data_IF_430214286413
#
_entry.id   IF_430214286413
#
_cell.length_a   1.000
_cell.length_b   1.000
_cell.length_c   1.000
_cell.angle_alpha   90.00
_cell.angle_beta   90.00
_cell.angle_gamma   90.00
#
_symmetry.space_group_name_H-M   'P 1'
#
loop_
_entity.id
_entity.type
_entity.pdbx_description
1 polymer ?
#
# COMPACT_ATOMS: atom_id res chain seq x y z
N UNK A 1 13.23 10.69 38.63
CA UNK A 1 11.98 10.77 37.27
C UNK A 1 12.74 10.36 35.80
N UNK A 2 11.57 9.55 35.31
CA UNK A 2 11.64 9.14 33.95
C UNK A 2 11.92 10.53 33.11
N UNK A 3 12.25 10.31 31.95
CA UNK A 3 12.30 11.71 30.93
C UNK A 3 11.91 10.92 29.21
N UNK A 4 10.81 10.88 29.11
CA UNK A 4 10.37 10.58 27.87
C UNK A 4 10.11 11.77 26.58
N UNK A 5 11.05 11.10 25.48
CA UNK A 5 10.80 11.62 24.33
C UNK A 5 9.45 11.15 23.34
N UNK A 6 8.28 11.32 23.58
CA UNK A 6 7.18 11.50 22.55
C UNK A 6 7.37 12.03 20.58
N UNK A 7 7.31 11.51 20.15
CA UNK A 7 6.97 11.96 18.26
C UNK A 7 5.64 11.46 17.78
N UNK A 8 5.25 12.57 17.45
CA UNK A 8 4.11 12.87 16.52
C UNK A 8 4.27 13.05 15.06
N UNK A 9 3.61 12.18 13.93
CA UNK A 9 3.67 12.84 12.46
C UNK A 9 2.24 13.27 12.07
N UNK A 10 2.07 14.31 12.43
CA UNK A 10 0.24 14.58 12.25
C UNK A 10 -0.60 14.61 11.28
N UNK A 11 0.72 14.22 9.92
CA UNK A 11 -0.08 13.60 8.73
C UNK A 11 -0.68 12.12 8.77
N UNK A 12 0.23 11.22 9.25
CA UNK A 12 -0.05 9.65 9.38
C UNK A 12 -0.83 9.56 10.81
N UNK A 13 -0.52 10.45 11.88
CA UNK A 13 -1.14 9.96 13.03
C UNK A 13 -0.24 8.77 13.57
N UNK A 14 0.97 8.32 13.34
CA UNK A 14 1.95 7.29 13.89
C UNK A 14 2.85 8.24 14.71
N UNK A 15 3.15 7.23 15.87
CA UNK A 15 3.46 7.77 17.29
C UNK A 15 4.95 6.96 17.76
N UNK A 16 5.69 7.24 18.60
CA UNK A 16 6.87 7.02 19.14
C UNK A 16 7.26 7.80 20.38
N UNK A 17 6.81 6.98 21.27
CA UNK A 17 7.65 6.88 22.34
C UNK A 17 9.06 6.51 23.05
N UNK A 18 9.56 7.19 23.87
CA UNK A 18 11.02 6.47 24.01
C UNK A 18 11.80 6.86 25.75
N UNK A 19 12.39 6.78 26.44
CA UNK A 19 13.01 6.83 27.58
C UNK A 19 14.63 7.56 27.03
N UNK A 20 14.42 8.62 27.27
CA UNK A 20 15.65 9.50 27.05
C UNK A 20 16.69 9.87 28.68
N UNK A 21 17.99 9.65 27.60
CA UNK A 21 18.60 10.19 29.16
C UNK A 21 18.28 11.58 29.63
N UNK A 22 18.12 11.91 31.15
CA UNK A 22 18.04 13.05 32.16
C UNK A 22 18.27 14.38 31.44
N UNK A 23 20.20 13.90 30.93
CA UNK A 23 20.88 14.98 30.34
C UNK A 23 20.45 15.66 29.03
N UNK A 24 19.77 15.11 28.21
CA UNK A 24 19.48 15.27 27.04
C UNK A 24 18.38 16.65 27.01
N UNK A 25 17.94 16.39 27.64
CA UNK A 25 16.23 17.89 27.93
C UNK A 25 16.88 18.89 27.91
N UNK A 26 18.37 19.08 28.19
CA UNK A 26 18.69 20.66 27.90
C UNK A 26 19.16 20.47 26.38
N UNK A 27 19.02 20.19 25.30
CA UNK A 27 19.88 19.89 24.15
C UNK A 27 18.67 20.47 23.26
N UNK A 28 19.35 21.16 22.11
CA UNK A 28 18.32 21.95 21.42
C UNK A 28 17.55 20.55 20.32
N UNK A 29 16.86 20.76 19.87
CA UNK A 29 15.42 19.87 19.00
C UNK A 29 16.10 18.98 17.93
N UNK A 30 17.17 19.93 17.29
CA UNK A 30 18.17 19.28 16.39
C UNK A 30 18.78 18.12 17.02
N UNK A 31 19.50 17.96 18.23
CA UNK A 31 20.21 17.51 18.64
C UNK A 31 19.24 15.94 19.18
N UNK A 32 18.18 16.38 19.83
CA UNK A 32 17.07 15.55 20.00
C UNK A 32 17.21 14.54 19.06
N UNK A 33 16.66 14.94 17.98
CA UNK A 33 15.83 14.49 16.61
C UNK A 33 17.50 13.74 15.75
N UNK A 34 18.56 14.23 15.57
CA UNK A 34 19.46 13.56 15.38
C UNK A 34 19.80 12.66 16.37
N UNK A 35 20.07 12.45 17.78
CA UNK A 35 19.84 10.94 19.09
C UNK A 35 18.83 10.36 18.95
N UNK A 36 17.79 10.25 19.17
CA UNK A 36 16.85 9.56 19.17
C UNK A 36 15.87 9.30 17.73
N UNK A 37 15.45 10.29 16.74
CA UNK A 37 15.16 10.14 15.37
C UNK A 37 16.27 9.83 14.09
N UNK A 38 16.93 10.51 14.12
CA UNK A 38 17.94 9.66 13.01
C UNK A 38 18.63 8.59 12.84
N UNK A 39 19.22 8.57 14.01
CA UNK A 39 20.53 7.78 14.70
C UNK A 39 20.15 7.37 15.98
N UNK A 40 19.07 6.54 16.08
CA UNK A 40 18.40 5.95 17.42
C UNK A 40 19.38 4.70 17.80
N UNK A 41 19.93 4.29 19.20
CA UNK A 41 20.46 3.16 18.99
C UNK A 41 19.68 2.33 19.40
N UNK A 42 18.71 1.88 18.48
CA UNK A 42 17.35 0.61 18.97
C UNK A 42 18.02 -0.43 19.50
N UNK A 43 18.36 -1.46 19.54
CA UNK A 43 18.89 -2.39 19.86
C UNK A 43 19.03 -2.29 21.06
N UNK A 44 20.39 -1.11 21.89
CA UNK A 44 20.05 -0.76 23.47
C UNK A 44 19.04 -0.28 23.55
N UNK A 45 17.87 0.44 22.97
CA UNK A 45 16.92 0.89 23.52
C UNK A 45 15.68 0.32 23.67
N UNK A 46 15.88 -1.21 23.13
CA UNK A 46 14.97 -2.34 23.25
C UNK A 46 15.21 -2.76 24.26
N UNK A 47 16.84 -3.49 24.08
CA UNK A 47 17.24 -4.09 25.76
C UNK A 47 17.36 -3.92 26.88
N UNK A 48 17.27 -2.13 27.02
CA UNK A 48 17.58 -1.66 28.38
C UNK A 48 15.74 -1.12 28.54
N UNK A 49 15.01 -1.72 27.81
CA UNK A 49 13.59 -1.20 27.92
C UNK A 49 13.13 -0.07 27.91
N UNK A 50 13.90 0.76 27.37
CA UNK A 50 13.72 1.97 27.12
C UNK A 50 12.54 2.58 25.91
N UNK A 51 12.32 1.78 25.09
CA UNK A 51 11.48 1.64 23.58
C UNK A 51 10.55 0.24 23.98
N UNK A 52 9.44 0.03 23.20
CA UNK A 52 8.87 -1.30 22.66
C UNK A 52 9.28 -1.35 21.34
N UNK A 53 8.80 -2.75 21.21
CA UNK A 53 9.00 -3.10 19.67
C UNK A 53 8.40 -2.45 18.89
N UNK A 54 6.95 -2.26 19.40
CA UNK A 54 5.70 -1.77 18.01
C UNK A 54 6.51 0.24 17.82
N UNK A 55 7.33 0.97 19.19
CA UNK A 55 7.24 2.02 18.47
C UNK A 55 8.78 2.10 18.36
N UNK A 56 9.86 0.83 18.49
CA UNK A 56 10.49 1.25 17.75
C UNK A 56 10.51 1.08 15.85
N UNK A 57 9.13 0.22 15.74
CA UNK A 57 9.44 -0.14 14.51
C UNK A 57 8.51 1.63 13.90
N UNK A 58 7.44 1.83 14.58
CA UNK A 58 6.92 3.41 14.27
C UNK A 58 8.13 4.55 14.14
N UNK A 59 9.05 4.19 14.83
CA UNK A 59 10.30 5.17 15.11
C UNK A 59 10.83 5.11 13.76
N UNK A 60 11.43 3.48 13.30
CA UNK A 60 11.45 3.88 12.16
C UNK A 60 10.56 4.18 10.85
N UNK A 61 9.67 3.66 10.74
CA UNK A 61 8.86 4.54 9.95
C UNK A 61 8.72 5.80 9.97
N UNK A 62 8.73 6.80 11.09
CA UNK A 62 8.68 8.14 11.00
C UNK A 62 10.14 8.69 10.21
N UNK A 63 11.12 7.84 10.67
CA UNK A 63 12.37 8.36 9.74
C UNK A 63 12.45 8.83 8.11
N UNK A 64 11.24 7.26 7.79
CA UNK A 64 11.49 7.75 6.10
C UNK A 64 10.27 8.62 6.10
N UNK A 65 9.78 9.38 7.11
CA UNK A 65 9.11 10.38 6.37
C UNK A 65 9.94 11.70 6.92
N UNK A 66 10.78 11.57 7.66
CA UNK A 66 11.25 12.95 7.76
C UNK A 66 12.79 12.99 7.27
N UNK A 67 13.53 12.08 6.86
CA UNK A 67 14.72 11.97 6.65
C UNK A 67 14.90 11.21 5.00
N UNK A 68 15.45 12.43 4.09
CA UNK A 68 15.59 11.43 2.99
C UNK A 68 17.13 10.93 2.82
N UNK A 69 16.64 9.41 2.16
CA UNK A 69 17.82 8.45 1.79
C UNK A 69 18.21 8.32 0.97
N UNK A 70 19.82 8.23 0.97
CA UNK A 70 20.66 8.09 -0.11
C UNK A 70 20.56 6.87 -0.66
N UNK A 71 21.12 6.50 -1.75
CA UNK A 71 20.95 5.44 -2.68
C UNK A 71 21.56 4.08 -1.76
N UNK A 72 22.35 4.48 -0.68
CA UNK A 72 23.11 3.40 0.10
C UNK A 72 22.59 3.16 0.86
N UNK A 73 21.07 3.78 1.31
CA UNK A 73 20.38 3.51 2.97
C UNK A 73 20.21 4.40 3.66
N UNK A 74 21.55 5.48 3.88
CA UNK A 74 21.88 6.24 5.19
C UNK A 74 20.85 7.06 4.95
N UNK A 75 20.49 7.97 6.27
CA UNK A 75 19.28 8.94 6.34
C UNK A 75 20.72 10.41 6.04
N UNK A 76 20.25 10.71 5.17
CA UNK A 76 20.97 12.39 5.42
C UNK A 76 19.81 13.80 5.58
N UNK A 77 19.73 15.01 5.64
CA UNK A 77 18.78 15.73 5.38
C UNK A 77 17.38 15.62 5.48
N UNK A 78 16.79 15.90 6.87
CA UNK A 78 15.17 16.33 6.46
C UNK A 78 14.90 16.87 5.15
N UNK A 79 13.66 16.40 4.79
CA UNK A 79 12.44 16.56 3.63
C UNK A 79 12.27 18.34 3.67
N UNK A 80 12.47 18.86 2.60
CA UNK A 80 12.14 20.58 2.47
C UNK A 80 10.74 20.62 3.23
N UNK A 81 10.58 21.88 3.80
CA UNK A 81 9.04 21.95 4.37
C UNK A 81 9.00 21.21 5.65
N UNK A 82 9.16 20.70 6.32
CA UNK A 82 8.91 19.63 7.45
C UNK A 82 8.92 21.01 8.35
N UNK A 83 8.07 21.36 9.11
CA UNK A 83 8.28 21.90 10.75
C UNK A 83 7.54 20.97 11.73
N UNK A 84 8.23 21.74 12.89
CA UNK A 84 8.43 20.98 14.01
C UNK A 84 7.18 21.77 14.86
N UNK A 85 6.41 20.77 15.94
CA UNK A 85 5.44 21.72 16.57
C UNK A 85 5.67 21.14 17.91
N UNK A 86 5.75 22.22 19.37
CA UNK A 86 5.43 21.96 20.53
C UNK A 86 4.07 22.37 21.23
N UNK A 87 2.83 21.36 21.76
CA UNK A 87 2.09 21.64 22.07
C UNK A 87 1.13 22.20 20.28
N UNK A 88 0.89 23.67 20.90
CA UNK A 88 0.29 24.31 19.46
C UNK A 88 1.05 25.54 19.04
N UNK A 89 2.45 25.50 19.26
CA UNK A 89 3.12 26.49 18.93
C UNK A 89 4.62 25.56 17.64
N UNK A 90 4.75 26.56 16.85
CA UNK A 90 6.05 26.44 15.98
C UNK A 90 7.34 26.53 16.81
N UNK A 91 8.26 25.03 16.53
CA UNK A 91 9.81 25.49 17.77
C UNK A 91 10.46 25.17 16.51
N UNK A 92 11.69 25.85 16.66
CA UNK A 92 12.83 25.95 15.66
C UNK A 92 13.80 24.44 16.06
N UNK A 93 14.41 24.16 15.18
CA UNK A 93 15.61 23.39 15.16
C UNK A 93 16.40 23.83 16.51
N UNK A 94 16.96 24.63 16.48
CA UNK A 94 18.01 25.73 17.39
C UNK A 94 17.49 25.83 18.65
N UNK A 95 16.25 25.32 19.25
CA UNK A 95 15.50 25.71 20.38
C UNK A 95 15.51 24.44 21.01
N UNK A 96 15.69 24.99 22.46
CA UNK A 96 15.13 23.79 23.61
C UNK A 96 14.08 23.46 23.98
N UNK A 97 13.42 21.95 23.14
CA UNK A 97 12.14 21.55 23.94
C UNK A 97 11.91 21.84 25.46
N UNK A 98 10.65 22.22 25.68
CA UNK A 98 10.02 22.41 26.96
C UNK A 98 9.99 20.79 27.53
N UNK A 99 10.17 20.42 28.46
CA UNK A 99 9.35 19.36 28.99
C UNK A 99 7.98 19.60 30.19
N UNK A 100 6.79 19.26 29.99
CA UNK A 100 5.97 19.06 30.57
C UNK A 100 6.03 17.83 31.86
N UNK A 101 5.26 17.68 32.92
CA UNK A 101 4.72 16.75 33.58
C UNK A 101 3.92 16.17 33.67
N UNK A 102 3.50 14.45 33.27
CA UNK A 102 2.56 13.75 32.92
C UNK A 102 2.28 12.57 34.02
N UNK A 103 1.27 12.09 34.55
CA UNK A 103 1.24 11.45 34.81
C UNK A 103 0.66 9.54 33.99
N UNK A 104 1.79 8.77 34.11
CA UNK A 104 0.93 7.59 33.59
C UNK A 104 1.06 6.36 34.34
N UNK A 105 0.30 5.73 34.74
CA UNK A 105 -0.43 4.74 35.61
C UNK A 105 0.37 4.75 36.99
N UNK A 106 0.21 5.93 37.38
CA UNK A 106 0.21 6.59 38.62
C UNK A 106 1.70 7.06 39.13
N UNK A 107 2.46 7.00 38.24
CA UNK A 107 3.78 7.34 38.12
C UNK A 107 3.81 8.95 37.06
N UNK A 108 4.76 9.85 37.98
CA UNK A 108 5.25 11.11 37.43
C UNK A 108 6.33 11.39 36.01
N UNK A 109 5.91 11.24 35.16
CA UNK A 109 7.17 11.22 34.12
C UNK A 109 7.18 12.72 33.62
N UNK A 110 8.49 13.27 32.92
CA UNK A 110 8.60 14.27 32.33
C UNK A 110 8.44 13.95 31.23
N UNK A 111 8.15 14.72 30.11
CA UNK A 111 7.83 14.33 28.63
C UNK A 111 8.27 15.88 28.06
N UNK A 112 8.78 15.25 26.80
CA UNK A 112 9.20 16.55 25.63
C UNK A 112 8.50 15.67 24.70
N UNK A 113 7.23 16.49 24.42
CA UNK A 113 6.22 15.99 23.09
C UNK A 113 6.70 17.00 22.20
N UNK A 114 6.41 16.23 20.87
CA UNK A 114 7.69 16.73 19.60
C UNK A 114 6.03 16.55 18.53
N UNK A 115 6.11 17.32 18.14
CA UNK A 115 5.02 17.10 16.56
C UNK A 115 5.81 17.45 15.32
N UNK A 116 5.66 16.40 14.56
CA UNK A 116 6.17 16.75 13.22
C UNK A 116 5.20 17.04 12.54
N UNK A 117 5.24 18.16 11.63
CA UNK A 117 4.31 18.71 10.64
C UNK A 117 5.06 19.13 9.34
N UNK A 118 4.59 17.63 8.28
CA UNK A 118 5.09 17.84 7.09
C UNK A 118 3.75 17.56 6.03
N UNK A 119 2.97 18.74 6.08
CA UNK A 119 1.99 19.24 4.97
C UNK A 119 2.51 20.18 3.99
N UNK A 120 4.08 20.40 4.12
CA UNK A 120 4.67 21.20 3.33
C UNK A 120 5.58 20.46 2.59
N UNK A 121 5.72 19.14 2.84
CA UNK A 121 7.07 18.40 2.12
C UNK A 121 6.34 18.07 1.12
N UNK A 122 7.60 18.23 -0.32
CA UNK A 122 7.46 17.85 -1.86
C UNK A 122 7.72 16.41 -1.95
N UNK A 123 7.81 15.89 -3.16
CA UNK A 123 7.43 15.05 -3.63
C UNK A 123 8.95 14.61 -3.71
N UNK A 124 9.88 14.74 -2.91
CA UNK A 124 11.42 14.82 -3.36
C UNK A 124 12.25 13.38 -2.58
N UNK A 125 11.59 12.17 -2.29
CA UNK A 125 11.91 10.94 -2.21
C UNK A 125 12.91 9.92 -3.08
N UNK A 126 14.12 10.19 -2.45
CA UNK A 126 15.00 9.15 -3.68
C UNK A 126 14.09 7.49 -3.47
N UNK A 127 13.69 6.84 -4.08
CA UNK A 127 13.09 5.54 -4.05
C UNK A 127 14.01 4.66 -3.70
N UNK A 128 15.25 4.34 -4.78
CA UNK A 128 16.13 3.53 -4.12
C UNK A 128 16.67 3.68 -2.78
N UNK A 129 17.12 4.95 -2.30
CA UNK A 129 17.81 4.92 -1.22
C UNK A 129 16.48 4.06 -0.15
N UNK A 130 15.38 4.67 -0.17
CA UNK A 130 14.31 4.01 0.73
C UNK A 130 14.19 2.59 0.60
N UNK A 131 13.84 1.57 -0.94
CA UNK A 131 14.18 0.53 -0.71
C UNK A 131 14.87 -0.19 -0.24
N UNK A 132 15.83 0.16 -0.57
CA UNK A 132 17.14 -0.25 0.33
C UNK A 132 17.93 -0.49 1.66
N UNK A 133 16.97 0.83 2.37
CA UNK A 133 17.47 1.34 3.58
C UNK A 133 15.74 0.18 4.01
N UNK A 134 14.95 0.01 3.97
CA UNK A 134 13.11 -0.93 4.30
C UNK A 134 14.10 -2.14 4.10
N UNK A 135 14.77 -2.44 2.86
CA UNK A 135 15.18 -4.39 2.87
C UNK A 135 16.62 -4.47 3.92
N UNK A 136 17.76 -3.71 4.15
CA UNK A 136 18.13 -4.16 5.42
C UNK A 136 17.74 -4.16 6.74
N UNK A 137 16.85 -3.59 6.83
CA UNK A 137 15.72 -3.52 8.10
C UNK A 137 15.32 -4.81 8.48
N UNK A 138 14.90 -5.30 7.15
CA UNK A 138 14.37 -7.05 7.80
C UNK A 138 15.16 -7.81 6.69
N UNK A 139 16.42 -8.02 5.96
CA UNK A 139 17.15 -8.35 5.01
C UNK A 139 16.69 -10.03 4.90
N UNK A 140 16.81 -10.56 6.30
CA UNK A 140 16.94 -12.28 6.62
C UNK A 140 15.17 -12.70 6.07
N UNK A 141 14.49 -12.17 6.28
CA UNK A 141 12.56 -11.72 6.57
C UNK A 141 12.45 -12.50 4.58
N UNK A 142 13.04 -11.04 3.88
CA UNK A 142 12.56 -10.98 2.48
C UNK A 142 13.61 -11.97 2.14
N UNK A 143 14.79 -11.79 2.11
CA UNK A 143 15.42 -13.09 1.41
C UNK A 143 15.07 -14.64 1.36
N UNK A 144 14.22 -14.67 3.22
CA UNK A 144 14.14 -16.42 3.24
C UNK A 144 12.78 -16.27 2.35
N UNK A 145 11.37 -14.94 2.03
CA UNK A 145 10.91 -15.59 1.53
C UNK A 145 11.04 -15.41 0.04
N UNK A 146 12.31 -15.08 -1.02
CA UNK A 146 12.29 -15.39 -2.32
C UNK A 146 13.21 -16.43 -2.34
N UNK A 147 14.13 -17.16 -1.31
CA UNK A 147 14.81 -18.60 -1.37
C UNK A 147 13.37 -19.44 -1.58
N UNK A 148 12.64 -19.29 -0.41
CA UNK A 148 11.44 -20.07 -0.41
C UNK A 148 10.72 -20.35 -1.67
N UNK A 149 10.04 -18.99 -2.00
CA UNK A 149 9.66 -18.81 -3.59
C UNK A 149 10.17 -19.75 -4.89
N UNK A 150 11.08 -18.76 -4.64
CA UNK A 150 12.24 -20.21 -5.81
C UNK A 150 12.00 -21.68 -5.80
N UNK A 151 12.55 -22.03 -4.15
CA UNK A 151 12.60 -23.54 -3.80
C UNK A 151 11.33 -24.00 -3.77
N UNK A 152 9.87 -23.54 -3.99
CA UNK A 152 8.97 -24.07 -4.05
C UNK A 152 9.28 -24.70 -5.82
N UNK A 153 9.18 -24.15 -6.67
CA UNK A 153 9.06 -24.27 -7.90
C UNK A 153 10.39 -25.04 -8.74
N UNK A 154 11.51 -25.05 -8.12
CA UNK A 154 12.96 -25.23 -8.69
C UNK A 154 13.80 -25.84 -7.92
N UNK A 155 14.62 -27.03 -8.46
CA UNK A 155 15.44 -28.03 -7.71
C UNK A 155 16.81 -26.98 -6.42
N UNK A 156 17.34 -27.15 -5.54
CA UNK A 156 18.24 -26.43 -5.22
C UNK A 156 19.28 -25.93 -5.70
N UNK A 157 19.51 -26.85 -7.39
CA UNK A 157 20.83 -26.08 -7.98
C UNK A 157 20.48 -25.22 -8.68
N UNK A 158 19.42 -25.21 -9.71
CA UNK A 158 18.30 -24.39 -10.01
C UNK A 158 18.35 -23.26 -9.11
N UNK A 159 17.93 -22.90 -7.60
CA UNK A 159 17.56 -21.92 -7.19
C UNK A 159 18.92 -21.37 -6.80
N UNK A 160 19.46 -21.86 -7.17
CA UNK A 160 21.34 -21.27 -6.55
C UNK A 160 21.71 -20.56 -8.16
N UNK A 161 21.40 -20.79 -9.06
CA UNK A 161 21.51 -20.89 -10.67
C UNK A 161 20.84 -19.43 -10.76
N UNK A 162 19.66 -19.32 -10.39
CA UNK A 162 18.36 -18.68 -10.63
C UNK A 162 19.22 -16.97 -10.01
N UNK A 163 19.06 -17.42 -8.38
CA UNK A 163 19.74 -16.73 -7.49
C UNK A 163 20.84 -15.62 -7.81
N UNK A 164 22.07 -15.99 -8.84
CA UNK A 164 23.31 -15.47 -9.11
C UNK A 164 22.39 -14.54 -10.21
N UNK A 165 21.47 -14.51 -11.25
CA UNK A 165 21.28 -13.41 -12.05
C UNK A 165 22.05 -13.24 -13.02
N UNK A 166 22.55 -14.13 -13.59
CA UNK A 166 23.55 -14.21 -14.56
C UNK A 166 23.31 -13.96 -15.90
N UNK A 167 22.45 -15.09 -16.35
CA UNK A 167 21.46 -15.08 -17.52
C UNK A 167 20.22 -14.05 -17.57
N UNK A 168 20.00 -13.56 -18.78
CA UNK A 168 18.28 -13.33 -18.90
C UNK A 168 17.89 -14.42 -18.92
N UNK A 169 17.63 -15.59 -18.47
CA UNK A 169 16.80 -16.80 -18.44
C UNK A 169 16.83 -16.58 -16.84
N UNK A 170 17.94 -16.64 -15.92
CA UNK A 170 18.15 -16.31 -14.77
C UNK A 170 16.86 -15.31 -14.08
N UNK A 171 17.12 -13.67 -14.51
CA UNK A 171 16.40 -13.05 -14.34
C UNK A 171 14.98 -13.59 -14.56
N UNK A 172 14.64 -13.55 -15.72
CA UNK A 172 13.35 -13.86 -16.24
C UNK A 172 12.31 -15.13 -15.38
N UNK A 173 12.74 -16.05 -15.21
CA UNK A 173 12.46 -17.03 -14.18
C UNK A 173 12.39 -16.34 -12.63
N UNK A 174 13.70 -15.81 -12.38
CA UNK A 174 13.22 -14.99 -10.88
C UNK A 174 12.12 -14.30 -10.82
N UNK A 175 12.27 -13.17 -11.75
CA UNK A 175 10.87 -12.38 -12.01
C UNK A 175 9.50 -13.00 -12.30
N UNK A 176 9.44 -13.71 -12.91
CA UNK A 176 8.25 -15.01 -12.65
C UNK A 176 7.63 -15.72 -11.62
N UNK A 177 8.66 -16.36 -11.26
CA UNK A 177 8.52 -16.80 -10.04
C UNK A 177 8.16 -15.92 -9.28
N UNK A 178 8.37 -14.82 -8.69
CA UNK A 178 8.57 -13.74 -7.81
C UNK A 178 6.65 -13.34 -7.86
N UNK A 179 6.47 -12.79 -9.12
CA UNK A 179 5.55 -11.95 -9.77
C UNK A 179 4.18 -13.32 -9.80
N UNK A 180 4.45 -14.50 -9.77
CA UNK A 180 3.22 -15.60 -9.72
C UNK A 180 3.31 -15.62 -8.15
N UNK A 181 3.81 -15.81 -7.22
CA UNK A 181 4.08 -15.71 -5.95
C UNK A 181 2.63 -14.48 -5.68
N UNK A 182 3.37 -12.99 -5.77
CA UNK A 182 2.51 -12.14 -5.60
C UNK A 182 0.98 -12.54 -6.34
N UNK A 183 1.14 -12.56 -7.48
CA UNK A 183 -0.04 -12.86 -8.15
C UNK A 183 -1.25 -13.75 -6.97
N UNK A 184 -0.38 -14.60 -6.71
CA UNK A 184 -1.65 -15.64 -5.97
C UNK A 184 -1.98 -15.11 -4.30
N UNK A 185 -1.49 -13.36 -4.45
CA UNK A 185 -1.94 -13.44 -2.95
C UNK A 185 -3.35 -13.05 -2.83
N UNK A 186 -4.28 -12.54 -1.70
CA UNK A 186 -5.74 -11.84 -2.18
C UNK A 186 -5.26 -10.38 -2.67
N UNK A 187 -6.55 -10.10 -3.66
CA UNK A 187 -6.74 -8.71 -3.88
C UNK A 187 -7.75 -8.57 -2.99
N UNK A 188 -7.26 -7.31 -2.06
CA UNK A 188 -8.09 -6.92 -0.70
C UNK A 188 -7.76 -5.46 -0.24
N UNK A 189 -8.51 -4.91 0.58
CA UNK A 189 -8.82 -3.89 1.11
C UNK A 189 -8.77 -4.09 2.42
N UNK A 190 -9.59 -5.49 2.89
CA UNK A 190 -9.65 -5.79 4.29
C UNK A 190 -8.45 -5.30 5.31
N UNK A 191 -7.68 -5.69 5.31
CA UNK A 191 -5.89 -5.24 5.79
C UNK A 191 -5.78 -3.72 6.16
N UNK A 192 -6.00 -2.65 5.44
CA UNK A 192 -6.49 -1.26 6.03
C UNK A 192 -7.06 -0.75 6.94
N UNK A 193 -8.50 -1.96 7.19
CA UNK A 193 -8.76 -1.72 8.85
C UNK A 193 -8.62 -2.88 10.01
N UNK A 194 -7.93 -4.10 10.13
CA UNK A 194 -7.31 -5.05 10.77
C UNK A 194 -5.97 -5.08 10.89
N UNK A 195 -5.02 -5.29 11.41
CA UNK A 195 -3.53 -5.57 11.77
C UNK A 195 -3.44 -3.86 12.42
N UNK A 196 -2.54 -3.57 11.56
CA UNK A 196 -1.56 -2.36 11.57
C UNK A 196 -2.80 -1.34 10.82
N UNK A 197 -3.16 -1.32 10.52
CA UNK A 197 -4.81 -0.41 9.80
C UNK A 197 -3.88 0.67 9.15
N UNK A 198 -3.04 0.32 7.96
CA UNK A 198 -2.60 1.23 7.62
C UNK A 198 -3.38 1.53 5.93
N UNK A 199 -3.54 2.94 6.00
CA UNK A 199 -3.92 3.21 5.36
C UNK A 199 -3.85 3.33 3.91
N UNK A 200 -1.98 3.00 3.56
CA UNK A 200 -1.85 2.96 2.47
C UNK A 200 -0.13 2.06 2.86
N UNK A 201 -0.15 1.10 1.85
CA UNK A 201 0.81 0.12 2.17
C UNK A 201 1.61 0.40 0.79
N UNK A 202 2.89 0.44 1.26
CA UNK A 202 4.71 0.59 0.84
C UNK A 202 5.19 -0.85 0.47
N UNK A 203 5.60 -0.70 -0.86
CA UNK A 203 5.89 -2.09 -1.68
C UNK A 203 6.54 -3.19 -0.37
N UNK A 204 7.54 -2.77 0.49
CA UNK A 204 7.97 -4.04 1.63
C UNK A 204 6.27 -4.29 2.86
N UNK A 205 5.85 -3.21 3.18
CA UNK A 205 4.47 -3.77 4.18
C UNK A 205 3.29 -4.39 3.34
N UNK A 206 3.38 -3.76 2.14
CA UNK A 206 2.39 -4.84 1.10
C UNK A 206 3.02 -6.42 1.25
N UNK A 207 4.97 -6.56 0.94
CA UNK A 207 5.40 -7.82 1.07
C UNK A 207 5.04 -8.41 2.35
N UNK A 208 5.42 -7.54 3.23
CA UNK A 208 4.84 -8.05 4.84
C UNK A 208 3.50 -9.03 5.02
N UNK A 209 2.20 -7.71 4.42
CA UNK A 209 1.16 -8.34 4.35
C UNK A 209 0.86 -9.40 3.46
N UNK A 210 1.82 -9.76 2.46
CA UNK A 210 1.42 -11.09 1.49
C UNK A 210 2.35 -11.94 2.39
N UNK A 211 3.52 -12.08 3.21
CA UNK A 211 3.67 -13.00 3.65
C UNK A 211 3.13 -13.25 5.21
N UNK A 212 2.29 -12.77 5.43
CA UNK A 212 1.34 -12.94 6.51
C UNK A 212 -0.01 -13.35 5.95
N UNK A 213 -0.33 -14.53 5.13
CA UNK A 213 -1.20 -14.47 4.33
C UNK A 213 -2.48 -13.45 3.49
N UNK A 214 -2.36 -12.32 4.09
CA UNK A 214 -2.88 -11.63 3.25
C UNK A 214 -2.76 -11.14 2.14
N UNK A 215 -2.86 -9.90 1.17
CA UNK A 215 -2.32 -9.59 -0.02
C UNK A 215 -2.54 -7.71 -0.24
N UNK A 216 -3.12 -7.45 -1.38
CA UNK A 216 -3.00 -5.79 -1.36
C UNK A 216 -4.12 -5.67 -3.10
N UNK A 217 -4.13 -4.29 -2.83
CA UNK A 217 -4.49 -3.72 -4.37
C UNK A 217 -3.72 -3.84 -5.14
N UNK A 218 -3.47 -3.29 -6.81
CA UNK A 218 -2.93 -3.59 -7.87
C UNK A 218 -1.12 -2.90 -7.47
N UNK A 219 -1.72 -1.33 -6.92
CA UNK A 219 -0.37 -0.72 -6.74
C UNK A 219 0.76 -1.21 -5.56
N UNK A 220 -0.24 -1.95 -4.57
CA UNK A 220 0.57 -2.72 -3.34
C UNK A 220 1.27 -3.60 -3.94
N UNK A 221 0.52 -4.69 -4.64
CA UNK A 221 1.24 -5.78 -5.07
C UNK A 221 2.10 -5.62 -6.11
N UNK A 222 2.07 -4.72 -7.24
CA UNK A 222 3.32 -4.08 -7.86
C UNK A 222 4.23 -3.50 -7.02
N UNK A 223 4.21 -2.59 -6.09
CA UNK A 223 5.52 -1.91 -5.12
C UNK A 223 5.93 -3.22 -4.76
N UNK A 224 5.10 -4.29 -4.13
CA UNK A 224 5.99 -5.37 -3.27
C UNK A 224 7.08 -6.32 -4.35
N UNK A 225 6.50 -6.02 -5.45
CA UNK A 225 7.39 -6.71 -6.31
C UNK A 225 8.64 -5.90 -6.68
N UNK A 226 8.34 -4.79 -7.22
CA UNK A 226 9.57 -3.63 -7.42
C UNK A 226 10.42 -3.65 -6.57
N UNK A 227 10.17 -3.83 -5.34
CA UNK A 227 10.91 -3.36 -4.11
C UNK A 227 11.60 -4.84 -3.84
N UNK A 228 11.58 -5.89 -4.14
CA UNK A 228 12.07 -6.95 -3.84
C UNK A 228 13.06 -6.66 -5.27
N UNK A 229 12.56 -6.72 -6.75
CA UNK A 229 13.74 -6.71 -7.98
C UNK A 229 14.42 -5.50 -7.56
N UNK A 230 14.10 -4.52 -6.85
CA UNK A 230 15.38 -3.13 -6.95
C UNK A 230 16.48 -3.87 -5.62
N UNK A 231 16.28 -4.50 -4.73
CA UNK A 231 17.20 -4.98 -4.10
C UNK A 231 17.89 -5.88 -5.08
N UNK A 232 17.85 -6.90 -5.79
CA UNK A 232 18.40 -7.68 -6.66
C UNK A 232 18.81 -6.84 -7.69
N UNK A 233 18.93 -5.38 -7.88
CA UNK A 233 19.24 -5.23 -9.18
C UNK A 233 18.51 -5.44 -10.38
N UNK A 234 17.62 -5.68 -10.95
CA UNK A 234 16.78 -5.67 -11.45
C UNK A 234 16.05 -4.28 -11.56
N UNK A 235 16.24 -3.71 -12.70
CA UNK A 235 15.33 -2.59 -13.05
C UNK A 235 14.03 -2.18 -13.34
N UNK A 236 12.92 -1.68 -13.55
CA UNK A 236 11.94 -1.52 -13.52
C UNK A 236 10.98 -0.39 -13.38
N UNK A 237 10.40 0.22 -14.93
CA UNK A 237 9.29 1.36 -14.63
C UNK A 237 8.09 0.92 -14.22
N UNK A 238 7.38 1.64 -13.89
CA UNK A 238 5.78 1.57 -13.74
C UNK A 238 5.19 2.02 -14.99
N UNK A 239 4.15 1.03 -15.33
CA UNK A 239 3.33 1.40 -16.17
C UNK A 239 2.37 1.67 -15.59
N UNK A 240 1.24 2.60 -16.47
CA UNK A 240 -0.27 2.94 -16.03
C UNK A 240 -1.18 2.46 -17.04
N UNK A 241 -2.24 2.25 -16.20
CA UNK A 241 -3.25 1.69 -16.82
C UNK A 241 -4.51 2.23 -16.40
N UNK A 242 -5.88 2.15 -17.70
CA UNK A 242 -7.31 2.37 -16.91
C UNK A 242 -8.14 1.76 -18.39
N UNK A 243 -9.15 1.89 -18.27
CA UNK A 243 -10.19 1.48 -18.51
C UNK A 243 -10.55 2.62 -19.66
N UNK A 244 -10.70 2.49 -21.06
CA UNK A 244 -11.28 3.13 -21.87
C UNK A 244 -10.10 4.63 -22.50
N UNK A 245 -8.60 4.32 -21.55
CA UNK A 245 -7.94 5.42 -21.77
C UNK A 245 -6.98 5.42 -22.95
N UNK A 246 -7.48 5.07 -23.96
CA UNK A 246 -6.95 5.00 -25.45
C UNK A 246 -6.00 6.08 -26.00
N UNK A 247 -6.07 7.19 -25.40
CA UNK A 247 -5.37 8.29 -26.06
C UNK A 247 -4.25 8.46 -24.92
N UNK A 248 -3.12 9.27 -25.20
CA UNK A 248 -1.97 9.48 -24.55
C UNK A 248 -2.07 9.94 -23.33
N UNK A 249 -1.27 9.78 -22.38
CA UNK A 249 -0.76 10.13 -20.90
C UNK A 249 -1.12 11.44 -21.01
N UNK A 250 -1.80 12.32 -20.09
CA UNK A 250 -1.82 13.82 -20.58
C UNK A 250 -0.87 13.94 -18.71
N UNK A 251 0.31 13.64 -18.86
CA UNK A 251 1.29 14.37 -18.02
C UNK A 251 1.46 15.11 -17.24
N UNK A 252 0.86 16.46 -17.68
CA UNK A 252 1.14 17.46 -17.37
C UNK A 252 0.17 17.51 -16.18
N UNK A 253 -1.31 17.36 -16.67
CA UNK A 253 -2.97 17.24 -15.76
C UNK A 253 -2.49 16.55 -14.51
N UNK A 254 -2.05 15.20 -14.47
CA UNK A 254 -1.59 14.39 -13.73
C UNK A 254 -0.84 14.95 -12.82
N UNK A 255 0.57 15.53 -13.10
CA UNK A 255 0.94 16.44 -12.25
C UNK A 255 0.31 17.85 -11.31
N UNK A 256 -0.64 18.01 -12.26
CA UNK A 256 -1.14 19.36 -11.85
C UNK A 256 -2.38 18.66 -10.40
N UNK A 257 -2.70 17.58 -10.54
CA UNK A 257 -3.49 16.96 -9.49
C UNK A 257 -2.86 16.74 -8.63
N UNK A 258 -1.41 16.32 -8.41
CA UNK A 258 -0.55 15.70 -7.51
C UNK A 258 -0.49 17.18 -6.50
N UNK A 259 0.53 17.94 -7.09
CA UNK A 259 0.53 19.33 -6.95
C UNK A 259 -1.18 19.83 -5.85
N UNK A 260 -2.25 20.20 -6.36
CA UNK A 260 -3.18 20.90 -6.15
C UNK A 260 -4.31 19.93 -5.61
N UNK A 261 -4.07 19.07 -5.32
CA UNK A 261 -4.62 17.88 -4.69
C UNK A 261 -6.64 18.40 -5.55
N UNK A 262 -6.93 18.88 -6.59
CA UNK A 262 -8.15 19.36 -6.95
C UNK A 262 -8.34 18.28 -7.88
N UNK A 263 -9.26 17.22 -7.05
CA UNK A 263 -10.35 16.20 -8.22
C UNK A 263 -11.23 16.82 -8.69
N UNK A 264 -11.90 17.66 -8.69
CA UNK A 264 -12.94 18.46 -9.70
C UNK A 264 -12.87 18.08 -11.08
N UNK A 265 -12.21 18.26 -11.63
CA UNK A 265 -11.72 17.43 -13.27
C UNK A 265 -11.02 16.02 -13.42
N UNK A 266 -10.78 15.26 -11.95
CA UNK A 266 -10.21 14.37 -11.92
C UNK A 266 -10.68 13.10 -12.64
N UNK A 267 -12.07 13.11 -12.87
CA UNK A 267 -12.65 11.64 -13.35
C UNK A 267 -12.26 11.64 -14.94
N UNK A 268 -11.99 12.58 -15.33
CA UNK A 268 -11.58 12.17 -16.89
C UNK A 268 -10.19 11.90 -17.10
N UNK A 269 -9.24 12.50 -16.12
CA UNK A 269 -7.34 11.89 -16.01
C UNK A 269 -7.38 11.03 -14.93
N UNK A 270 -7.70 10.38 -13.99
CA UNK A 270 -7.94 9.11 -13.23
C UNK A 270 -7.99 8.01 -13.87
N UNK A 271 -8.75 8.19 -14.70
CA UNK A 271 -8.86 7.18 -16.00
C UNK A 271 -7.65 6.62 -16.39
N UNK A 272 -6.70 7.26 -16.58
CA UNK A 272 -5.21 6.58 -17.28
C UNK A 272 -4.37 6.31 -15.68
N UNK A 273 -4.25 6.37 -14.90
CA UNK A 273 -3.62 5.38 -13.39
C UNK A 273 -4.67 4.37 -12.49
N UNK A 274 -5.60 4.11 -13.05
CA UNK A 274 -6.81 3.07 -12.21
C UNK A 274 -5.99 1.82 -12.25
N UNK A 275 -4.96 2.11 -12.99
CA UNK A 275 -4.42 0.29 -12.61
C UNK A 275 -2.95 0.15 -13.16
N UNK A 276 -2.04 -0.28 -12.50
CA UNK A 276 -0.57 -0.21 -12.77
C UNK A 276 -0.19 -1.32 -12.74
N UNK A 277 1.12 -2.17 -13.83
CA UNK A 277 2.26 -3.20 -13.93
C UNK A 277 3.75 -2.33 -13.81
N UNK A 278 3.96 -3.48 -14.12
CA UNK A 278 5.95 -3.45 -14.20
C UNK A 278 6.67 -3.33 -15.85
N UNK A 279 6.97 -2.49 -16.02
CA UNK A 279 8.15 -3.05 -17.08
C UNK A 279 9.73 -3.54 -16.92
N UNK A 280 10.01 -4.28 -17.30
CA UNK A 280 11.57 -4.68 -17.05
C UNK A 280 12.49 -4.54 -18.08
N UNK A 281 13.45 -4.69 -18.54
CA UNK A 281 14.36 -4.23 -19.44
C UNK A 281 15.20 -5.55 -19.18
N UNK A 282 15.36 -6.80 -19.99
CA UNK A 282 16.14 -8.17 -19.76
C UNK A 282 16.88 -7.59 -20.57
N UNK A 283 17.92 -7.86 -20.80
CA UNK A 283 18.95 -7.65 -21.65
C UNK A 283 18.03 -7.01 -23.40
N UNK A 284 17.76 -6.15 -23.38
CA UNK A 284 17.29 -5.10 -24.22
C UNK A 284 16.16 -5.17 -24.93
N UNK A 285 14.96 -6.99 -23.54
CA UNK A 285 14.12 -6.98 -24.33
C UNK A 285 12.75 -6.48 -23.27
N UNK A 286 12.10 -5.94 -23.46
CA UNK A 286 10.53 -5.19 -22.92
C UNK A 286 9.81 -6.54 -22.19
N UNK A 287 9.65 -6.25 -20.53
CA UNK A 287 9.01 -7.63 -19.79
C UNK A 287 8.20 -6.38 -19.39
N UNK A 288 6.17 -7.20 -19.44
CA UNK A 288 5.63 -6.61 -18.79
C UNK A 288 4.81 -7.46 -17.92
N UNK A 289 5.10 -6.96 -17.02
CA UNK A 289 4.57 -8.38 -15.47
C UNK A 289 3.44 -7.34 -14.92
N UNK A 290 2.34 -8.23 -14.72
CA UNK A 290 1.02 -7.43 -14.18
C UNK A 290 0.89 -9.02 -12.67
N UNK A 291 0.85 -8.65 -11.44
CA UNK A 291 0.70 -8.99 -10.38
C UNK A 291 -0.56 -9.26 -9.80
N UNK A 292 -1.58 -8.39 -10.18
CA UNK A 292 -2.73 -7.63 -9.67
C UNK A 292 -3.48 -8.90 -9.02
N UNK A 293 -3.92 -9.46 -10.04
CA UNK A 293 -4.91 -10.88 -9.74
C UNK A 293 -6.48 -9.89 -9.49
N UNK A 294 -7.39 -10.75 -8.48
CA UNK A 294 -8.62 -10.62 -8.33
C UNK A 294 -9.30 -10.68 -10.05
N UNK A 295 -9.13 -9.64 -10.76
CA UNK A 295 -9.92 -9.92 -12.13
C UNK A 295 -9.23 -9.38 -13.40
N UNK A 296 -7.85 -9.17 -12.98
CA UNK A 296 -6.69 -8.81 -14.23
C UNK A 296 -5.70 -10.34 -14.06
N UNK A 297 -5.78 -10.91 -15.00
CA UNK A 297 -5.00 -11.79 -15.32
C UNK A 297 -3.67 -11.78 -15.26
N UNK A 298 -2.59 -13.02 -14.90
CA UNK A 298 -1.47 -12.84 -14.89
C UNK A 298 -0.81 -12.45 -16.24
N UNK A 299 -0.44 -11.42 -16.39
CA UNK A 299 0.62 -11.00 -17.53
C UNK A 299 1.92 -11.25 -16.82
N UNK A 300 2.59 -12.01 -17.71
CA UNK A 300 3.98 -12.37 -18.18
C UNK A 300 4.58 -12.21 -20.05
N UNK A 301 4.72 -10.93 -20.44
CA UNK A 301 4.51 -10.71 -21.74
C UNK A 301 6.15 -10.19 -21.96
N UNK A 302 7.17 -10.83 -22.89
CA UNK A 302 8.05 -10.92 -23.27
C UNK A 302 8.53 -10.39 -24.77
N UNK A 303 8.95 -9.37 -25.19
CA UNK A 303 9.54 -8.91 -26.05
C UNK A 303 7.83 -8.55 -27.11
N UNK A 304 7.85 -9.02 -28.10
CA UNK A 304 6.81 -8.25 -29.12
C UNK A 304 5.20 -8.79 -28.74
N UNK A 305 5.25 -9.09 -27.26
CA UNK A 305 3.61 -9.17 -26.66
C UNK A 305 3.68 -8.37 -25.61
N UNK A 306 4.62 -8.24 -24.96
CA UNK A 306 4.73 -6.60 -24.41
C UNK A 306 4.29 -5.34 -24.91
N UNK A 307 5.21 -4.99 -26.41
CA UNK A 307 4.79 -4.22 -27.37
C UNK A 307 3.88 -4.26 -27.64
N UNK A 308 2.89 -5.19 -28.04
CA UNK A 308 0.90 -4.83 -28.38
C UNK A 308 0.48 -4.26 -27.27
N UNK A 309 0.98 -4.27 -25.93
CA UNK A 309 0.11 -3.39 -25.18
C UNK A 309 0.71 -2.36 -24.88
N UNK A 310 1.56 -1.50 -25.45
CA UNK A 310 2.51 -0.75 -25.07
C UNK A 310 2.59 0.27 -26.06
N UNK A 311 3.03 -0.05 -27.12
CA UNK A 311 2.81 0.45 -28.02
C UNK A 311 1.65 1.66 -28.54
N UNK A 312 2.40 2.61 -29.34
CA UNK A 312 2.33 3.93 -29.73
C UNK A 312 0.93 3.86 -31.04
N UNK A 313 1.22 2.88 -32.42
CA UNK A 313 0.67 2.65 -33.29
C UNK A 313 -0.41 1.73 -32.91
N UNK A 314 -1.60 0.90 -33.03
CA UNK A 314 -2.56 0.27 -33.29
C UNK A 314 -2.43 -1.08 -31.66
N UNK A 315 -2.63 -0.15 -30.73
CA UNK A 315 -2.14 -0.50 -28.90
C UNK A 315 -3.71 -1.16 -28.73
N UNK A 316 -3.50 -2.37 -28.51
CA UNK A 316 -4.18 -3.19 -28.32
C UNK A 316 -5.20 -2.91 -26.72
N UNK A 317 -6.65 -3.01 -26.33
CA UNK A 317 -6.39 -3.13 -25.29
C UNK A 317 -6.73 -4.82 -24.43
N UNK A 318 -6.01 -4.48 -23.31
CA UNK A 318 -6.29 -5.67 -22.22
C UNK A 318 -7.94 -5.51 -21.96
N UNK A 319 -9.08 -6.57 -22.15
CA UNK A 319 -10.28 -6.62 -21.99
C UNK A 319 -9.97 -7.69 -20.22
N UNK A 320 -10.38 -7.07 -19.35
CA UNK A 320 -10.58 -7.45 -17.91
C UNK A 320 -11.63 -7.26 -17.55
N UNK A 321 -12.48 -8.16 -16.55
CA UNK A 321 -13.87 -8.17 -16.58
C UNK A 321 -13.59 -7.81 -14.46
N UNK A 322 -13.56 -6.11 -14.71
CA UNK A 322 -14.37 -5.43 -13.25
C UNK A 322 -15.46 -5.93 -12.37
N UNK A 323 -15.00 -6.78 -11.57
CA UNK A 323 -16.28 -7.00 -11.19
C UNK A 323 -17.56 -8.36 -11.91
N UNK A 324 -18.68 -7.67 -12.29
CA UNK A 324 -19.31 -7.60 -13.28
C UNK A 324 -19.61 -7.00 -15.02
N UNK A 325 -18.81 -5.99 -14.88
CA UNK A 325 -18.26 -5.58 -16.06
C UNK A 325 -17.07 -5.63 -16.88
N UNK A 326 -17.08 -5.91 -18.38
CA UNK A 326 -16.00 -5.63 -19.31
C UNK A 326 -15.47 -4.71 -18.89
N UNK A 327 -13.89 -4.29 -19.06
CA UNK A 327 -13.37 -3.36 -19.42
C UNK A 327 -12.21 -3.34 -20.12
N UNK A 328 -11.95 -2.54 -21.07
CA UNK A 328 -11.05 -2.58 -22.11
C UNK A 328 -9.83 -1.66 -21.35
N UNK A 329 -8.81 -2.55 -20.95
CA UNK A 329 -7.36 -1.02 -20.59
C UNK A 329 -6.40 -1.24 -21.23
N UNK A 330 -6.51 -0.10 -21.37
CA UNK A 330 -4.96 0.33 -22.07
C UNK A 330 -3.83 0.82 -21.50
N UNK A 331 -2.47 0.47 -21.82
CA UNK A 331 -1.43 0.38 -20.88
C UNK A 331 -0.41 1.33 -21.53
N UNK A 332 0.10 2.28 -20.66
CA UNK A 332 0.93 3.10 -20.73
C UNK A 332 2.42 3.32 -19.87
N UNK A 333 3.40 3.89 -20.52
CA UNK A 333 4.48 4.09 -20.17
C UNK A 333 4.35 5.33 -19.91
N UNK A 334 4.96 5.98 -18.34
CA UNK A 334 4.56 7.29 -18.09
C UNK A 334 5.95 8.08 -17.69
N UNK A 335 6.17 9.39 -17.51
CA UNK A 335 7.15 9.76 -16.71
C UNK A 335 7.26 8.98 -14.85
N UNK A 336 8.09 8.32 -14.64
CA UNK A 336 8.36 7.83 -13.41
C UNK A 336 7.86 8.59 -12.13
N UNK A 337 8.15 9.90 -12.24
CA UNK A 337 8.06 11.36 -11.10
C UNK A 337 6.07 10.67 -10.55
N UNK A 338 5.58 10.68 -11.68
CA UNK A 338 3.81 10.41 -11.89
C UNK A 338 3.42 9.38 -10.74
N UNK A 339 3.75 8.15 -10.98
CA UNK A 339 3.53 6.94 -10.19
C UNK A 339 3.76 7.07 -8.70
N UNK A 340 5.52 7.87 -8.93
CA UNK A 340 5.96 7.82 -7.78
C UNK A 340 6.06 8.67 -6.86
N UNK A 341 5.18 9.52 -7.22
CA UNK A 341 4.61 11.89 -6.13
C UNK A 341 3.14 10.37 -5.77
N UNK A 342 2.38 9.51 -6.39
CA UNK A 342 0.85 9.54 -6.31
C UNK A 342 1.11 8.42 -5.26
N UNK A 343 2.15 7.63 -5.38
CA UNK A 343 2.19 6.14 -4.26
C UNK A 343 2.58 7.40 -2.66
N UNK A 344 3.66 8.05 -2.98
CA UNK A 344 4.13 9.07 -1.46
C UNK A 344 2.99 9.83 -1.74
N UNK A 345 2.17 10.31 -2.18
CA UNK A 345 0.83 11.07 -1.60
C UNK A 345 -0.14 10.28 -1.00
N UNK A 346 -0.03 8.57 -1.56
CA UNK A 346 -1.06 7.59 -1.24
C UNK A 346 -0.88 7.17 0.70
N UNK A 347 0.81 7.31 0.50
CA UNK A 347 1.38 6.55 2.11
C UNK A 347 1.03 7.97 2.94
N UNK A 348 0.90 9.24 2.67
CA UNK A 348 0.82 10.58 3.44
C UNK A 348 -0.77 11.64 3.21
N UNK A 349 -0.81 12.05 1.85
CA UNK A 349 -1.56 13.22 2.37
C UNK A 349 -3.11 12.97 1.77
N UNK A 350 -3.24 12.05 1.19
CA UNK A 350 -4.46 11.28 1.00
C UNK A 350 -5.42 10.80 1.79
N UNK A 351 -5.89 11.22 2.95
CA UNK A 351 -5.89 11.09 4.15
C UNK A 351 -7.41 9.69 3.89
N UNK A 352 -8.10 9.70 3.13
CA UNK A 352 -9.14 9.04 2.76
C UNK A 352 -9.16 7.97 2.12
N UNK A 353 -7.49 7.58 1.20
CA UNK A 353 -7.39 6.57 0.25
C UNK A 353 -8.27 5.63 0.72
N UNK A 354 -8.07 4.95 2.03
CA UNK A 354 -8.87 3.59 2.40
C UNK A 354 -10.03 3.34 1.89
N UNK A 355 -10.89 4.16 1.84
CA UNK A 355 -12.15 4.23 2.01
C UNK A 355 -12.50 4.72 0.52
N UNK A 356 -11.84 5.47 -0.38
CA UNK A 356 -11.80 5.84 -1.70
C UNK A 356 -11.82 4.72 -2.45
N UNK A 357 -10.75 3.61 -1.93
CA UNK A 357 -10.37 2.34 -2.75
C UNK A 357 -11.27 1.21 -2.34
N UNK A 358 -12.41 1.54 -1.11
CA UNK A 358 -13.15 0.43 -0.78
C UNK A 358 -14.55 0.84 -1.75
N UNK A 359 -14.75 2.30 -1.96
CA UNK A 359 -16.36 2.69 -2.24
C UNK A 359 -15.97 3.54 -3.31
N UNK A 360 -14.99 4.25 -3.45
CA UNK A 360 -15.35 5.22 -4.85
C UNK A 360 -14.55 4.66 -6.17
N UNK A 361 -13.60 3.60 -6.11
CA UNK A 361 -13.08 2.88 -6.99
C UNK A 361 -13.61 1.36 -7.18
N UNK A 362 -14.79 0.90 -5.62
CA UNK A 362 -15.55 0.03 -6.26
C UNK A 362 -14.72 -1.05 -6.10
N UNK A 363 -13.36 -1.00 -5.36
CA UNK A 363 -13.01 -2.42 -5.50
C UNK A 363 -13.22 -3.61 -4.11
N UNK A 364 -13.89 -2.95 -3.48
CA UNK A 364 -14.69 -3.44 -2.11
C UNK A 364 -13.59 -4.25 -1.09
N UNK A 365 -14.19 -4.77 -0.29
CA UNK A 365 -13.24 -5.58 0.62
C UNK A 365 -12.11 -7.00 0.37
N UNK A 366 -12.61 -7.41 -0.75
CA UNK A 366 -11.89 -8.89 -0.98
C UNK A 366 -12.54 -8.74 -3.06
N UNK A 367 -11.84 -9.35 -3.65
CA UNK A 367 -11.93 -10.03 -5.00
C UNK A 367 -11.30 -11.14 -5.18
N UNK A 368 -11.72 -12.19 -5.83
CA UNK A 368 -11.40 -12.60 -6.12
C UNK A 368 -11.93 -13.42 -7.38
N UNK A 369 -11.56 -14.66 -8.23
CA UNK A 369 -12.10 -15.05 -9.84
C UNK A 369 -13.47 -15.49 -9.27
N UNK A 370 -14.23 -15.75 -7.89
CA UNK A 370 -15.02 -16.50 -7.56
C UNK A 370 -16.03 -15.51 -6.95
N UNK A 371 -15.59 -14.44 -5.90
CA UNK A 371 -16.37 -13.97 -5.13
C UNK A 371 -16.10 -12.25 -5.24
N UNK A 372 -16.78 -11.31 -5.19
CA UNK A 372 -16.25 -9.90 -5.24
C UNK A 372 -17.38 -9.87 -3.07
N UNK A 373 -16.71 -9.14 -2.82
CA UNK A 373 -17.67 -8.90 -1.10
C UNK A 373 -17.01 -7.54 -0.94
N UNK A 374 -18.27 -6.37 -0.41
CA UNK A 374 -18.01 -5.13 -0.09
C UNK A 374 -19.05 -4.70 1.02
N UNK A 375 -18.39 -3.97 1.43
CA UNK A 375 -19.15 -2.90 2.48
C UNK A 375 -20.70 -1.91 2.04
N UNK A 376 -21.24 -1.98 2.72
CA UNK A 376 -22.94 -1.28 2.49
C UNK A 376 -22.91 -0.25 3.55
N UNK A 377 -22.59 1.02 3.87
CA UNK A 377 -22.96 1.47 4.38
C UNK A 377 -24.09 2.77 4.34
N UNK A 378 -24.99 2.87 5.42
CA UNK A 378 -25.87 3.53 5.59
C UNK A 378 -26.76 4.19 6.85
N UNK A 379 -27.64 5.22 6.72
CA UNK A 379 -27.78 5.99 7.90
C UNK A 379 -29.48 5.29 8.49
N UNK A 380 -29.53 5.26 7.83
CA UNK A 380 -31.50 4.51 7.58
C UNK A 380 -31.97 3.19 7.14
N UNK A 381 -32.81 2.93 7.28
CA UNK A 381 -33.50 1.31 6.43
C UNK A 381 -33.78 1.82 5.18
N UNK A 382 -34.49 3.26 4.82
CA UNK A 382 -35.18 3.26 3.60
C UNK A 382 -33.24 3.57 2.61
N UNK A 383 -32.44 4.26 3.36
CA UNK A 383 -30.83 4.53 2.58
C UNK A 383 -30.28 3.09 1.96
N UNK A 384 -31.01 1.98 3.49
CA UNK A 384 -29.86 0.51 2.87
C UNK A 384 -30.86 -0.03 1.74
N UNK A 385 -32.62 0.49 1.42
CA UNK A 385 -33.30 -0.56 1.18
C UNK A 385 -32.54 -0.22 -0.34
N UNK A 386 -32.78 1.32 -0.64
CA UNK A 386 -32.48 1.60 -2.33
C UNK A 386 -30.87 1.11 -2.92
N UNK A 387 -29.92 1.36 -1.55
CA UNK A 387 -28.22 0.58 -1.71
C UNK A 387 -28.23 -0.94 -2.16
N UNK A 388 -29.03 -1.90 -1.47
CA UNK A 388 -29.48 -3.01 -1.36
C UNK A 388 -30.25 -3.19 -2.90
N UNK A 389 -30.92 -2.58 -3.55
CA UNK A 389 -31.87 -2.64 -4.56
C UNK A 389 -30.78 -2.41 -6.10
N UNK A 390 -30.07 -1.64 -5.43
CA UNK A 390 -29.11 -1.10 -6.80
C UNK A 390 -27.83 -2.14 -7.15
N UNK A 391 -27.57 -2.85 -6.16
CA UNK A 391 -26.86 -4.01 -5.73
C UNK A 391 -27.84 -5.19 -6.83
N UNK A 392 -28.36 -5.10 -6.20
CA UNK A 392 -29.27 -6.97 -6.80
C UNK A 392 -29.93 -6.54 -8.19
N UNK A 393 -30.36 -5.21 -8.58
CA UNK A 393 -30.57 -4.75 -10.00
C UNK A 393 -29.44 -5.17 -10.85
N UNK A 394 -28.25 -4.70 -10.57
CA UNK A 394 -27.07 -4.41 -11.36
C UNK A 394 -26.42 -6.01 -11.66
N UNK A 395 -26.53 -6.96 -10.72
CA UNK A 395 -26.11 -8.37 -10.45
C UNK A 395 -27.44 -9.32 -11.17
N UNK A 396 -28.80 -9.02 -10.64
CA UNK A 396 -29.15 -9.26 -11.86
C UNK A 396 -29.20 -9.36 -13.75
N UNK A 397 -29.01 -8.03 -14.17
CA UNK A 397 -28.28 -7.60 -15.14
C UNK A 397 -27.11 -8.11 -16.04
N UNK A 398 -26.18 -8.57 -14.45
CA UNK A 398 -24.78 -9.23 -14.88
C UNK A 398 -25.41 -10.85 -14.74
N UNK A 399 -26.49 -11.76 -14.21
CA UNK A 399 -26.70 -12.72 -14.19
C UNK A 399 -25.86 -13.70 -12.94
N UNK A 400 -25.52 -12.41 -11.76
CA UNK A 400 -25.00 -13.15 -11.17
C UNK A 400 -25.05 -13.18 -9.79
N UNK A 401 -25.49 -14.26 -9.53
CA UNK A 401 -25.57 -14.39 -7.32
C UNK A 401 -25.68 -13.27 -7.00
N UNK A 402 -26.04 -12.83 -5.94
CA UNK A 402 -25.88 -11.40 -4.78
C UNK A 402 -26.61 -11.95 -3.80
N UNK A 403 -26.08 -11.93 -2.41
CA UNK A 403 -26.93 -11.49 -1.36
C UNK A 403 -26.14 -10.12 -0.95
N UNK A 404 -27.10 -9.60 0.00
CA UNK A 404 -26.93 -8.15 0.67
C UNK A 404 -28.07 -8.68 2.11
N UNK A 405 -26.85 -8.48 2.82
CA UNK A 405 -27.62 -8.03 4.61
C UNK A 405 -27.23 -7.04 5.01
N UNK A 406 -28.41 -6.16 5.42
CA UNK A 406 -28.36 -5.18 6.68
C UNK A 406 -27.03 -5.38 8.05
N UNK A 407 -27.22 -6.88 8.24
CA UNK A 407 -26.33 -7.01 9.58
C UNK A 407 -24.91 -7.55 8.71
N UNK A 408 -23.80 -7.08 9.67
CA UNK A 408 -22.19 -7.40 9.17
C UNK A 408 -22.40 -9.17 9.44
N UNK A 409 -22.97 -10.14 8.62
CA UNK A 409 -22.37 -11.34 9.04
C UNK A 409 -22.29 -12.15 7.88
N UNK A 410 -21.59 -13.33 7.40
CA UNK A 410 -21.79 -13.90 6.45
C UNK A 410 -22.47 -15.15 6.58
N UNK A 411 -24.10 -15.24 7.52
CA UNK A 411 -24.51 -16.39 7.69
C UNK A 411 -25.57 -16.89 6.51
N UNK A 412 -25.65 -16.00 5.22
CA UNK A 412 -26.35 -16.33 4.17
C UNK A 412 -25.50 -17.27 3.36
N UNK A 413 -26.38 -18.12 2.62
CA UNK A 413 -25.79 -19.05 1.85
C UNK A 413 -25.04 -18.86 0.91
N UNK A 414 -24.61 -17.54 0.32
CA UNK A 414 -23.56 -17.47 -0.04
C UNK A 414 -21.95 -16.89 0.77
N UNK A 415 -22.71 -16.07 1.75
CA UNK A 415 -21.74 -15.89 3.05
C UNK A 415 -20.57 -17.36 3.20
N UNK A 416 -21.58 -18.27 3.79
CA UNK A 416 -21.40 -19.55 3.91
C UNK A 416 -20.65 -20.42 2.67
N UNK A 417 -20.64 -20.21 1.43
CA UNK A 417 -19.81 -20.61 0.66
C UNK A 417 -18.66 -20.10 0.15
N UNK A 418 -18.71 -18.49 0.53
CA UNK A 418 -17.45 -17.50 0.91
C UNK A 418 -16.56 -17.85 1.72
N UNK A 419 -17.22 -18.17 2.92
CA UNK A 419 -16.51 -19.00 3.92
C UNK A 419 -15.65 -19.83 3.84
N UNK A 420 -16.76 -21.07 3.41
CA UNK A 420 -15.74 -22.24 3.02
C UNK A 420 -14.94 -22.44 1.94
N UNK A 421 -15.00 -21.43 1.12
CA UNK A 421 -13.70 -20.92 -0.59
C UNK A 421 -12.44 -20.32 0.45
N UNK A 422 -13.01 -19.36 1.15
CA UNK A 422 -11.51 -18.52 1.49
C UNK A 422 -12.10 -17.85 3.15
N UNK A 423 -11.53 -18.96 3.88
CA UNK A 423 -12.13 -19.01 5.14
C UNK A 423 -10.93 -17.70 6.16
N UNK A 424 -9.95 -17.37 5.83
CA UNK A 424 -8.70 -16.29 6.20
C UNK A 424 -9.67 -14.78 5.86
N UNK A 425 -9.90 -15.22 4.61
CA UNK A 425 -10.34 -13.93 3.88
C UNK A 425 -11.65 -13.35 4.51
N UNK A 426 -12.61 -14.09 4.55
CA UNK A 426 -13.74 -14.15 5.63
C UNK A 426 -14.06 -13.36 6.75
N UNK A 427 -12.93 -14.16 7.34
CA UNK A 427 -12.22 -14.16 9.34
C UNK A 427 -12.24 -12.53 8.98
N UNK A 428 -10.92 -12.52 8.30
CA UNK A 428 -10.75 -10.74 8.23
C UNK A 428 -11.51 -9.80 7.46
N UNK A 429 -12.68 -9.85 6.68
CA UNK A 429 -13.51 -9.01 6.71
C UNK A 429 -14.73 -8.88 7.20
N UNK A 430 -15.32 -10.08 8.37
CA UNK A 430 -15.91 -9.85 9.62
C UNK A 430 -15.46 -8.70 10.39
N UNK A 431 -14.13 -8.87 10.55
CA UNK A 431 -13.16 -8.24 11.67
C UNK A 431 -13.13 -6.74 11.15
N UNK A 432 -13.40 -6.40 10.12
CA UNK A 432 -13.20 -4.95 9.34
C UNK A 432 -14.27 -4.12 10.26
N UNK A 433 -15.17 -4.44 10.44
CA UNK A 433 -16.52 -3.51 10.06
C UNK A 433 -16.47 -2.11 11.33
N UNK A 434 -15.81 -2.46 12.55
CA UNK A 434 -15.55 -1.38 13.54
C UNK A 434 -14.76 -0.24 12.97
N UNK A 435 -13.27 -0.39 12.40
CA UNK A 435 -12.95 0.36 12.29
C UNK A 435 -13.00 1.25 10.51
N UNK A 436 -13.86 0.08 10.12
CA UNK A 436 -13.87 0.69 8.71
C UNK A 436 -15.24 1.64 9.37
N UNK A 437 -15.73 1.70 9.95
CA UNK A 437 -17.61 2.74 10.63
C UNK A 437 -16.55 3.51 11.08
N UNK A 438 -15.92 3.49 12.08
CA UNK A 438 -15.20 4.66 12.64
C UNK A 438 -14.49 5.25 11.29
N UNK A 439 -13.95 5.21 10.67
CA UNK A 439 -12.76 6.22 9.50
C UNK A 439 -14.20 6.63 8.75
N UNK A 440 -15.30 5.55 8.23
CA UNK A 440 -16.29 6.54 7.47
C UNK A 440 -17.41 8.06 8.23
N UNK A 441 -17.39 7.43 10.05
CA UNK A 441 -17.63 8.32 10.23
C UNK A 441 -17.19 9.37 10.56
N UNK A 442 -16.10 9.39 10.50
CA UNK A 442 -15.04 10.82 10.75
C UNK A 442 -15.48 11.46 9.43
N UNK A 443 -15.63 11.48 8.32
CA UNK A 443 -15.20 11.75 7.13
C UNK A 443 -16.84 12.13 6.48
N UNK A 444 -17.77 11.22 6.87
CA UNK A 444 -19.63 11.21 6.92
C UNK A 444 -19.92 12.08 7.86
N UNK A 445 -19.69 12.01 9.10
CA UNK A 445 -20.37 12.46 10.14
C UNK A 445 -20.71 10.93 10.87
N UNK A 446 -21.13 10.87 12.11
CA UNK A 446 -21.38 9.75 12.99
C UNK A 446 -22.50 8.90 12.69
N UNK A 447 -23.07 7.68 13.24
CA UNK A 447 -24.15 7.25 12.91
C UNK A 447 -24.61 6.38 11.90
N UNK A 448 -23.51 6.07 10.92
CA UNK A 448 -24.28 4.74 9.67
C UNK A 448 -23.44 3.46 10.78
N UNK A 449 -24.48 2.73 9.94
CA UNK A 449 -24.90 1.21 10.06
C UNK A 449 -24.18 0.48 9.15
N UNK A 450 -23.19 -0.39 9.19
CA UNK A 450 -22.35 -1.03 7.73
C UNK A 450 -23.07 -2.66 7.47
N UNK A 451 -24.11 -3.00 6.78
CA UNK A 451 -23.97 -4.36 6.02
C UNK A 451 -23.20 -4.60 4.80
N UNK A 452 -23.05 -5.93 4.55
CA UNK A 452 -22.58 -6.38 4.01
C UNK A 452 -23.31 -7.11 2.29
N UNK A 453 -22.58 -6.83 1.60
CA UNK A 453 -22.44 -7.51 0.34
C UNK A 453 -21.75 -8.85 -0.42
N UNK A 454 -22.13 -9.69 -0.87
CA UNK A 454 -21.41 -11.32 -0.81
C UNK A 454 -22.15 -11.50 -2.77
N UNK A 455 -21.34 -11.11 -3.76
CA UNK A 455 -21.51 -11.44 -4.80
C UNK A 455 -20.43 -12.90 -5.43
N UNK A 456 -21.21 -13.73 -5.97
CA UNK A 456 -20.83 -15.09 -6.70
C UNK A 456 -20.49 -14.35 -7.91
N UNK A 457 -19.00 -14.15 -8.36
CA UNK A 457 -18.81 -14.01 -9.82
C UNK A 457 -18.75 -15.54 -10.87
N UNK A 458 -19.00 -15.27 -11.95
CA UNK A 458 -19.05 -15.95 -12.86
C UNK A 458 -17.28 -15.77 -13.25
N UNK A 459 -16.26 -17.30 -13.47
CA UNK A 459 -15.17 -17.15 -13.40
C UNK A 459 -14.79 -16.27 -14.81
N UNK A 460 -14.10 -15.36 -14.27
CA UNK A 460 -14.18 -14.52 -15.46
C UNK A 460 -12.41 -15.39 -16.50
N UNK A 461 -12.23 -14.95 -17.76
CA UNK A 461 -11.42 -15.60 -18.83
C UNK A 461 -10.05 -15.07 -17.99
N UNK A 462 -9.86 -15.98 -16.85
CA UNK A 462 -8.66 -15.52 -16.00
C UNK A 462 -7.34 -16.55 -16.46
N UNK A 463 -7.42 -16.64 -18.12
CA UNK A 463 -6.38 -17.27 -19.12
C UNK A 463 -5.10 -16.26 -18.40
N UNK A 464 -4.41 -17.40 -17.98
CA UNK A 464 -3.31 -16.73 -18.00
C UNK A 464 -2.33 -16.40 -19.06
N UNK A 465 -1.81 -15.38 -19.28
CA UNK A 465 -1.11 -14.60 -20.87
C UNK A 465 -0.06 -14.18 -20.42
N UNK A 466 0.73 -15.80 -20.36
CA UNK A 466 2.26 -16.29 -20.15
C UNK A 466 3.16 -16.47 -21.45
N UNK A 467 3.90 -15.41 -22.02
CA UNK A 467 4.67 -15.70 -22.90
C UNK A 467 5.64 -17.05 -22.56
N UNK A 468 5.28 -18.42 -22.58
CA UNK A 468 6.26 -19.55 -22.13
C UNK A 468 7.78 -19.36 -21.85
#
# INVERSE_FOLDING_TARGET
MNHILQIVDLVTGKRCALRIDPADTAITLAGLLDKYLKHPPVESLLSEGRITEGYAQSLQDIQDLVYISADDGLLHEMFNGIAFRQENASIGLDEVPESADATVGGTTVSVVDIAIDRLNVGYDRNWAGFHKRRWERREKEYSEFVRRTLSARYSKEETTDILSLRTSDDKLRFIRALAKRIWKSDFENYSRFVGDRLQYKTGDEALRNIMDGGGGICSEKVQALKFITDHYGIESEYVLAGADASEPVPEDKLREMLTTFDFRFAKRYMRYWQHVALLYRVDGKDVLVDVTNGNIPFLFLVGDDAKRLLGDCDKQPLTVKMSIADEDFYFHRVAQDIPESLYFAMEGWIEDVDLVQVFDNELGLYISSDFFVTAIVYKSGAAFAKLKGQYLQACEKAGVKCEVDANWSLESPLGLEFQESAPEAASKVIAVKEHLLTRYDECHGPSHQAGLVVIKLRPGNADVRDSG
#
